data_IF_275863902353
#
_entry.id   IF_275863902353
#
_cell.length_a   1.000
_cell.length_b   1.000
_cell.length_c   1.000
_cell.angle_alpha   90.00
_cell.angle_beta   90.00
_cell.angle_gamma   90.00
#
_symmetry.space_group_name_H-M   'P 1'
#
loop_
_entity.id
_entity.type
_entity.pdbx_description
1 polymer ?
#
# COMPACT_ATOMS: atom_id res chain seq x y z
N UNK A 1 20.84 5.18 -2.43
CA UNK A 1 20.08 6.29 -2.42
C UNK A 1 18.78 5.57 -1.49
N UNK A 2 18.39 5.96 -0.70
CA UNK A 2 17.37 5.66 0.78
C UNK A 2 16.33 6.11 0.55
N UNK A 3 15.14 5.95 -0.54
CA UNK A 3 13.70 6.29 -0.86
C UNK A 3 12.67 6.50 0.44
N UNK A 4 13.03 7.75 1.24
CA UNK A 4 12.13 7.85 2.50
C UNK A 4 10.52 8.35 2.14
N UNK A 5 9.37 7.45 2.56
CA UNK A 5 8.42 7.72 2.23
C UNK A 5 7.77 9.36 2.68
N UNK A 6 6.92 10.17 2.02
CA UNK A 6 6.25 11.34 2.11
C UNK A 6 5.27 11.52 3.16
N UNK A 7 5.10 11.74 4.28
CA UNK A 7 3.81 11.72 5.48
C UNK A 7 2.66 12.03 4.78
N UNK A 8 2.03 11.48 4.50
CA UNK A 8 0.53 11.93 3.96
C UNK A 8 -0.41 12.22 5.61
N UNK A 9 -0.55 13.73 6.31
CA UNK A 9 -0.82 13.81 7.63
C UNK A 9 -2.64 14.37 7.40
N UNK A 10 -3.48 13.24 7.27
CA UNK A 10 -5.09 13.62 6.73
C UNK A 10 -5.42 14.29 8.18
N UNK A 11 -5.57 15.40 8.52
CA UNK A 11 -6.34 16.30 9.26
C UNK A 11 -8.17 15.92 8.73
N UNK A 12 -8.85 15.17 9.43
CA UNK A 12 -10.16 15.28 9.21
C UNK A 12 -10.62 16.49 10.29
N UNK A 13 -10.98 17.92 9.47
CA UNK A 13 -11.84 18.81 10.18
C UNK A 13 -13.39 18.49 10.12
N UNK A 14 -14.11 17.70 11.64
CA UNK A 14 -15.71 17.83 11.72
C UNK A 14 -16.33 19.14 11.72
N UNK A 15 -16.51 19.71 10.85
CA UNK A 15 -17.87 20.66 10.96
C UNK A 15 -19.30 20.13 11.20
N UNK A 16 -19.82 20.95 12.70
CA UNK A 16 -21.33 20.58 13.01
C UNK A 16 -22.00 21.60 11.64
N UNK A 17 -23.39 21.07 11.51
CA UNK A 17 -23.92 22.26 10.78
C UNK A 17 -25.41 21.99 11.05
N UNK A 18 -26.20 22.87 11.79
CA UNK A 18 -27.43 23.13 12.46
C UNK A 18 -28.37 22.30 11.62
N UNK A 19 -29.52 22.19 12.29
CA UNK A 19 -30.78 21.69 11.99
C UNK A 19 -31.90 23.01 11.48
N UNK A 20 -32.55 22.77 9.99
CA UNK A 20 -33.32 23.47 9.40
C UNK A 20 -34.57 22.54 9.17
N UNK A 21 -35.77 22.63 9.66
CA UNK A 21 -36.73 21.69 9.64
C UNK A 21 -37.69 22.46 8.38
N UNK A 22 -37.43 21.97 6.95
CA UNK A 22 -39.03 22.31 6.43
C UNK A 22 -40.02 21.01 5.60
N UNK A 23 -40.79 21.06 5.80
CA UNK A 23 -41.54 20.19 5.73
C UNK A 23 -41.70 19.93 3.98
N UNK A 24 -42.44 18.45 3.22
CA UNK A 24 -42.09 17.54 2.33
C UNK A 24 -42.68 18.79 0.88
N UNK A 25 -42.19 18.47 0.09
CA UNK A 25 -42.72 18.39 -1.30
C UNK A 25 -42.04 16.98 -2.17
N UNK A 26 -43.20 16.38 -2.28
CA UNK A 26 -42.89 14.54 -2.88
C UNK A 26 -42.89 15.00 -4.44
N UNK A 27 -41.42 15.39 -5.18
CA UNK A 27 -41.06 14.90 -6.43
C UNK A 27 -40.16 14.28 -6.37
N UNK A 28 -41.14 13.20 -7.06
CA UNK A 28 -40.46 11.93 -7.39
C UNK A 28 -38.94 12.03 -8.43
N UNK A 29 -38.17 12.47 -8.10
CA UNK A 29 -36.71 12.76 -8.54
C UNK A 29 -36.13 11.15 -9.18
N UNK A 30 -36.25 10.77 -10.54
CA UNK A 30 -35.54 9.74 -10.93
C UNK A 30 -34.03 10.17 -10.75
N UNK A 31 -33.67 9.23 -9.68
CA UNK A 31 -31.51 9.41 -9.23
C UNK A 31 -31.66 8.63 -10.47
N UNK A 32 -31.01 9.89 -11.74
CA UNK A 32 -30.01 8.97 -12.63
C UNK A 32 -28.47 8.76 -11.72
N UNK A 33 -28.29 7.18 -11.49
CA UNK A 33 -26.97 6.94 -10.65
C UNK A 33 -26.29 7.48 -11.72
N UNK A 34 -25.25 8.47 -10.88
CA UNK A 34 -23.74 8.69 -11.67
C UNK A 34 -23.32 7.60 -11.37
N UNK A 35 -22.91 7.14 -12.39
CA UNK A 35 -21.76 5.89 -12.37
C UNK A 35 -20.44 6.78 -12.36
N UNK A 36 -20.12 6.99 -10.79
CA UNK A 36 -18.61 7.43 -10.44
C UNK A 36 -17.63 6.33 -11.35
N UNK A 37 -16.87 7.06 -12.29
CA UNK A 37 -15.88 6.07 -12.90
C UNK A 37 -14.64 6.24 -11.74
N UNK A 38 -14.27 4.97 -11.74
CA UNK A 38 -13.26 4.41 -10.95
C UNK A 38 -12.08 5.51 -10.92
N UNK A 39 -11.82 6.08 -9.96
CA UNK A 39 -10.35 7.27 -10.17
C UNK A 39 -8.78 6.49 -11.20
N UNK A 40 -8.29 6.95 -12.10
CA UNK A 40 -7.61 6.04 -12.86
C UNK A 40 -6.23 5.94 -11.49
N UNK A 41 -5.84 4.23 -11.73
CA UNK A 41 -4.77 4.20 -10.57
C UNK A 41 -3.81 4.95 -11.51
N UNK A 42 -3.10 5.32 -10.54
CA UNK A 42 -2.02 6.43 -11.22
C UNK A 42 -0.41 5.76 -11.05
N UNK A 43 -0.54 4.96 -9.95
CA UNK A 43 0.53 4.39 -9.49
C UNK A 43 0.97 3.33 -10.67
N UNK A 44 -0.33 2.03 -11.07
CA UNK A 44 -0.29 1.41 -12.21
C UNK A 44 0.42 2.15 -13.55
N UNK A 45 -0.45 3.53 -13.48
CA UNK A 45 0.44 4.23 -14.95
C UNK A 45 1.47 4.75 -14.59
N UNK A 46 2.13 5.07 -13.94
CA UNK A 46 3.59 5.32 -13.85
C UNK A 46 4.43 3.96 -13.77
N UNK A 47 4.24 2.72 -13.46
CA UNK A 47 4.54 1.03 -13.74
C UNK A 47 4.69 1.14 -15.15
N UNK A 48 3.31 1.32 -16.25
CA UNK A 48 3.05 1.50 -17.50
C UNK A 48 4.32 2.21 -18.43
N UNK A 49 4.28 3.41 -17.65
CA UNK A 49 5.30 5.09 -17.96
C UNK A 49 6.31 4.31 -18.22
N UNK A 50 6.99 3.77 -17.15
CA UNK A 50 8.26 3.50 -17.15
C UNK A 50 9.40 2.13 -17.24
N UNK A 51 8.08 1.44 -16.89
CA UNK A 51 8.89 -0.24 -17.35
C UNK A 51 8.15 -0.55 -18.49
N UNK A 52 6.91 -0.49 -18.95
CA UNK A 52 6.53 -0.64 -20.39
C UNK A 52 6.50 -0.50 -21.71
N UNK A 53 7.54 0.56 -21.12
CA UNK A 53 8.80 1.09 -22.77
C UNK A 53 9.94 0.11 -23.15
N UNK A 54 9.95 -1.18 -22.16
CA UNK A 54 10.72 -2.35 -22.48
C UNK A 54 10.32 -3.51 -23.35
N UNK A 55 9.34 -3.50 -22.00
CA UNK A 55 8.38 -5.15 -21.88
C UNK A 55 7.62 -4.78 -20.50
N UNK A 56 6.28 -5.83 -21.31
CA UNK A 56 4.89 -5.74 -21.06
C UNK A 56 5.13 -6.21 -19.14
N UNK A 57 4.60 -5.08 -18.41
CA UNK A 57 4.68 -5.05 -17.13
C UNK A 57 3.70 -6.23 -16.74
N UNK A 58 2.95 -6.79 -17.27
CA UNK A 58 1.94 -8.37 -16.92
C UNK A 58 3.41 -9.33 -16.47
N UNK A 59 4.38 -9.18 -17.08
CA UNK A 59 5.37 -10.35 -16.76
C UNK A 59 5.81 -10.68 -15.39
N UNK A 60 5.71 -9.37 -14.64
CA UNK A 60 6.47 -9.48 -12.87
C UNK A 60 5.03 -9.16 -11.75
N UNK A 61 3.59 -8.73 -12.28
CA UNK A 61 2.83 -8.81 -11.59
C UNK A 61 2.12 -9.77 -10.80
N UNK A 62 2.61 -10.86 -11.24
CA UNK A 62 2.13 -12.57 -10.49
C UNK A 62 3.32 -13.15 -9.66
N UNK A 63 4.46 -12.46 -10.04
CA UNK A 63 6.00 -12.67 -9.01
C UNK A 63 5.97 -11.73 -7.55
N UNK A 64 5.35 -11.97 -6.55
CA UNK A 64 5.95 -11.09 -5.69
C UNK A 64 7.06 -11.29 -5.15
N UNK A 65 7.92 -10.48 -4.47
CA UNK A 65 9.66 -10.49 -4.24
C UNK A 65 9.89 -9.68 -3.07
N UNK A 66 10.64 -9.94 -2.04
CA UNK A 66 11.40 -8.90 -1.53
C UNK A 66 11.44 -7.84 -1.42
N UNK A 67 11.55 -6.72 -0.57
CA UNK A 67 11.85 -5.26 -0.98
C UNK A 67 13.47 -5.52 -1.81
N UNK A 68 14.40 -6.05 -0.94
CA UNK A 68 15.72 -5.99 -1.16
C UNK A 68 15.74 -6.54 -2.86
N UNK A 69 14.81 -7.76 -2.77
CA UNK A 69 15.18 -7.76 -4.33
C UNK A 69 14.48 -7.21 -5.80
N UNK A 70 14.03 -6.56 -5.18
CA UNK A 70 12.58 -5.23 -6.30
C UNK A 70 13.84 -4.07 -6.26
N UNK A 71 14.37 -3.86 -4.83
CA UNK A 71 15.61 -3.06 -5.16
C UNK A 71 17.01 -3.40 -5.83
N UNK A 72 16.88 -4.41 -6.19
CA UNK A 72 17.95 -5.19 -7.15
C UNK A 72 17.06 -5.16 -8.90
N UNK A 73 16.14 -4.57 -8.66
CA UNK A 73 15.61 -5.03 -9.90
C UNK A 73 15.24 -3.78 -10.46
N UNK A 74 15.15 -3.07 -9.59
CA UNK A 74 15.43 -1.34 -10.12
C UNK A 74 16.31 -0.89 -10.37
N UNK A 75 17.44 -1.16 -9.87
CA UNK A 75 19.21 -0.94 -9.98
C UNK A 75 19.57 -1.28 -11.06
N UNK A 76 19.22 -2.96 -11.67
CA UNK A 76 19.19 -3.43 -12.93
C UNK A 76 18.60 -2.69 -13.94
N UNK A 77 17.26 -2.62 -13.85
CA UNK A 77 16.51 -1.91 -15.00
C UNK A 77 17.21 -0.29 -15.10
N UNK A 78 17.73 0.30 -14.25
CA UNK A 78 18.02 1.78 -14.17
C UNK A 78 19.11 1.66 -15.06
N UNK A 79 20.27 0.57 -14.80
CA UNK A 79 21.46 0.55 -15.79
C UNK A 79 21.21 0.25 -17.03
N UNK A 80 20.09 -0.42 -17.02
CA UNK A 80 19.76 -0.90 -18.80
C UNK A 80 18.78 0.44 -19.67
N UNK A 81 18.72 1.62 -18.71
CA UNK A 81 18.18 3.13 -19.25
C UNK A 81 16.48 2.46 -18.99
N UNK A 82 16.04 2.40 -17.92
CA UNK A 82 15.01 2.63 -17.10
C UNK A 82 14.57 3.89 -16.60
N UNK A 83 13.87 5.07 -16.87
CA UNK A 83 14.23 6.42 -16.33
C UNK A 83 12.97 6.78 -16.31
N UNK A 84 12.15 7.89 -15.37
CA UNK A 84 11.27 8.36 -15.24
C UNK A 84 11.46 9.85 -14.05
N UNK A 85 10.54 10.58 -14.39
CA UNK A 85 10.30 11.95 -13.38
C UNK A 85 10.30 11.31 -12.22
N UNK A 86 10.58 12.19 -10.89
CA UNK A 86 11.08 11.62 -9.80
C UNK A 86 9.88 11.41 -9.00
N UNK A 87 8.66 12.20 -9.59
CA UNK A 87 7.01 11.71 -9.37
C UNK A 87 6.56 10.12 -9.77
N UNK A 88 6.51 9.96 -10.92
CA UNK A 88 7.01 8.75 -11.42
C UNK A 88 7.20 7.33 -11.13
N UNK A 89 8.71 7.94 -10.48
CA UNK A 89 10.10 6.80 -9.96
C UNK A 89 9.37 6.38 -8.29
N UNK A 90 8.42 7.71 -7.94
CA UNK A 90 7.92 7.33 -6.47
C UNK A 90 6.84 6.63 -6.69
N UNK A 91 5.73 7.12 -7.60
CA UNK A 91 4.70 6.35 -7.63
C UNK A 91 4.79 4.35 -7.98
N UNK A 92 5.82 4.33 -8.98
CA UNK A 92 6.64 2.68 -9.12
C UNK A 92 6.74 2.38 -7.91
N UNK A 93 7.48 2.87 -6.65
CA UNK A 93 7.93 2.38 -5.59
C UNK A 93 6.65 1.69 -4.59
N UNK A 94 5.92 3.03 -4.41
CA UNK A 94 4.59 2.83 -3.94
C UNK A 94 3.68 1.58 -4.58
N UNK A 95 3.18 1.55 -6.01
CA UNK A 95 2.74 0.75 -6.92
C UNK A 95 3.48 -1.19 -6.16
N UNK A 96 4.81 -1.33 -5.92
CA UNK A 96 5.61 -2.58 -5.73
C UNK A 96 5.35 -2.92 -4.10
N UNK A 97 5.53 -1.98 -3.35
CA UNK A 97 5.33 -1.94 -2.11
C UNK A 97 4.01 -2.52 -1.48
N UNK A 98 2.67 -1.43 -2.39
CA UNK A 98 1.45 -1.65 -1.71
C UNK A 98 1.07 -3.52 -2.46
N UNK A 99 1.50 -3.51 -3.83
CA UNK A 99 1.14 -4.96 -4.55
C UNK A 99 2.06 -6.31 -4.49
N UNK A 100 3.18 -5.84 -4.52
CA UNK A 100 4.27 -6.86 -5.30
C UNK A 100 5.13 -7.20 -4.20
N UNK A 101 5.04 -6.62 -3.26
CA UNK A 101 6.24 -6.81 -1.97
C UNK A 101 5.88 -7.72 -1.32
N UNK A 102 6.70 -9.23 -0.44
CA UNK A 102 6.52 -9.91 0.19
C UNK A 102 7.28 -9.47 1.33
N UNK A 103 6.48 -9.78 2.96
CA UNK A 103 7.50 -9.64 3.93
C UNK A 103 7.21 -10.72 5.08
N UNK A 104 8.47 -11.11 5.44
CA UNK A 104 8.57 -11.95 6.50
C UNK A 104 8.37 -11.19 8.17
N UNK A 105 7.59 -11.60 8.50
CA UNK A 105 6.79 -10.99 10.01
C UNK A 105 7.97 -11.85 10.77
N UNK A 106 9.19 -12.47 10.53
CA UNK A 106 9.79 -12.38 11.42
C UNK A 106 11.48 -12.50 11.44
N UNK A 107 11.36 -11.55 10.47
CA UNK A 107 13.01 -11.70 9.82
C UNK A 107 12.88 -9.73 9.47
N UNK A 108 11.94 -9.52 8.74
CA UNK A 108 11.92 -8.72 7.93
C UNK A 108 11.95 -6.83 8.89
N UNK A 109 13.21 -5.98 8.08
CA UNK A 109 13.35 -4.61 9.07
C UNK A 109 12.03 -4.30 9.47
N UNK A 110 11.87 -2.96 10.37
CA UNK A 110 10.65 -2.19 10.69
C UNK A 110 9.96 -0.88 9.64
N UNK A 111 10.90 -1.00 8.84
CA UNK A 111 10.65 -0.02 7.47
C UNK A 111 9.82 -0.88 6.38
N UNK A 112 10.35 -2.27 6.15
CA UNK A 112 9.61 -3.44 5.27
C UNK A 112 8.43 -3.41 5.73
N UNK A 113 8.56 -3.59 7.42
CA UNK A 113 7.04 -4.69 8.19
C UNK A 113 6.30 -3.10 8.14
N UNK A 114 6.29 -2.22 7.82
CA UNK A 114 5.59 -0.74 8.11
C UNK A 114 4.83 -0.89 6.83
N UNK A 115 5.73 -0.60 5.62
CA UNK A 115 5.07 -0.37 4.75
C UNK A 115 4.33 -1.73 3.95
N UNK A 116 4.66 -2.45 4.05
CA UNK A 116 3.81 -4.12 3.39
C UNK A 116 2.23 -4.50 4.34
N UNK A 117 2.69 -4.07 5.50
CA UNK A 117 1.29 -4.23 6.17
C UNK A 117 0.61 -3.00 6.55
N UNK A 118 1.18 -1.47 6.54
CA UNK A 118 0.75 -0.78 6.37
C UNK A 118 -0.07 -0.53 7.64
N UNK A 119 1.00 -0.33 8.41
CA UNK A 119 1.04 -0.05 10.29
C UNK A 119 1.99 1.04 10.71
N UNK A 120 1.71 1.88 11.77
CA UNK A 120 2.47 2.95 12.14
C UNK A 120 4.11 2.28 12.54
N UNK A 121 4.85 3.09 12.27
CA UNK A 121 6.74 2.62 12.87
C UNK A 121 6.46 1.81 13.84
N UNK A 122 5.65 2.61 15.64
CA UNK A 122 5.51 2.06 16.49
C UNK A 122 4.53 0.45 16.77
N UNK A 123 4.03 0.36 15.79
CA UNK A 123 3.11 -1.44 15.67
C UNK A 123 4.36 -1.80 14.92
N UNK A 124 5.08 -1.35 13.81
CA UNK A 124 6.06 -2.31 13.45
C UNK A 124 7.35 -2.75 14.48
N UNK A 125 7.82 -2.15 15.23
CA UNK A 125 8.55 -2.31 16.44
C UNK A 125 7.79 -2.96 17.60
N UNK A 126 6.81 -3.21 17.56
CA UNK A 126 6.08 -3.99 18.88
C UNK A 126 5.78 -5.22 18.05
N UNK A 127 5.84 -5.44 16.91
CA UNK A 127 6.18 -7.00 15.72
C UNK A 127 7.41 -7.45 16.69
N UNK A 128 8.12 -6.72 15.99
CA UNK A 128 9.61 -6.89 15.98
C UNK A 128 10.06 -7.44 17.72
N UNK A 129 9.53 -6.63 18.40
CA UNK A 129 9.72 -7.03 20.07
C UNK A 129 9.09 -8.23 20.34
N UNK A 130 7.65 -8.13 19.72
CA UNK A 130 6.94 -9.70 19.96
C UNK A 130 7.91 -10.91 19.45
N UNK A 131 8.90 -10.48 18.15
CA UNK A 131 9.27 -11.94 17.49
C UNK A 131 10.27 -12.73 18.38
N UNK A 132 10.79 -11.38 19.19
CA UNK A 132 12.37 -11.73 20.02
C UNK A 132 12.01 -12.68 20.85
N UNK A 133 10.76 -12.73 21.30
CA UNK A 133 10.29 -13.33 22.57
C UNK A 133 9.71 -15.04 21.96
N UNK A 134 8.88 -14.66 20.93
CA UNK A 134 8.12 -16.08 19.84
C UNK A 134 7.82 -15.50 19.08
N UNK A 135 8.79 -16.57 17.98
CA UNK A 135 8.44 -16.13 16.95
C UNK A 135 6.86 -16.37 16.11
N UNK A 136 6.69 -15.75 15.41
CA UNK A 136 5.05 -15.61 15.20
C UNK A 136 4.97 -17.15 13.80
N UNK A 137 3.67 -18.13 14.76
CA UNK A 137 3.29 -19.10 13.48
C UNK A 137 2.32 -18.48 12.77
N UNK A 138 1.63 -17.48 12.61
CA UNK A 138 0.99 -17.05 11.62
C UNK A 138 -0.07 -15.85 11.93
N UNK A 139 -1.10 -16.43 10.74
CA UNK A 139 -1.72 -14.35 10.49
C UNK A 139 -2.20 -14.30 12.09
N UNK A 140 -2.93 -15.72 12.77
CA UNK A 140 -3.62 -15.13 13.88
C UNK A 140 -3.09 -14.56 15.18
N UNK A 141 -1.73 -14.80 15.28
CA UNK A 141 -0.88 -14.36 16.00
C UNK A 141 -0.71 -12.58 15.32
N UNK A 142 -0.53 -12.54 14.56
CA UNK A 142 -0.12 -11.19 13.97
C UNK A 142 -1.27 -10.10 14.21
N UNK A 143 -2.79 -10.57 14.10
CA UNK A 143 -3.93 -10.09 14.18
C UNK A 143 -3.76 -9.39 15.56
N UNK A 144 -3.26 -10.60 16.88
CA UNK A 144 -3.43 -10.27 18.13
C UNK A 144 -2.28 -8.65 18.47
N UNK A 145 -1.77 -8.68 17.31
CA UNK A 145 -0.57 -6.97 18.06
C UNK A 145 -1.95 -6.24 17.63
N UNK A 146 -1.62 -5.37 19.20
CA UNK A 146 -1.94 -4.07 19.01
C UNK A 146 -1.59 -2.75 17.94
N UNK A 147 -2.87 -2.05 17.22
CA UNK A 147 -2.47 -1.60 16.40
C UNK A 147 -2.90 -1.82 14.52
N UNK A 148 -2.65 -3.12 14.45
CA UNK A 148 -2.82 -3.89 13.65
C UNK A 148 -4.20 -3.96 12.75
N UNK A 149 -4.51 -3.78 12.09
CA UNK A 149 -5.85 -3.31 11.62
C UNK A 149 -6.22 -4.84 10.72
N UNK A 150 -7.49 -5.57 11.37
CA UNK A 150 -7.39 -6.79 10.74
C UNK A 150 -8.19 -6.98 9.17
N UNK A 151 -8.60 -6.29 8.39
CA UNK A 151 -9.04 -5.86 6.96
C UNK A 151 -7.88 -5.70 6.35
N UNK A 152 -6.79 -4.73 7.05
CA UNK A 152 -6.40 -4.93 5.89
C UNK A 152 -4.50 -5.87 5.73
N UNK A 153 -4.62 -6.74 6.88
CA UNK A 153 -3.80 -7.76 7.16
C UNK A 153 -4.61 -8.89 6.24
N UNK A 154 -6.25 -9.11 5.73
CA UNK A 154 -6.57 -10.14 5.46
C UNK A 154 -6.49 -9.52 3.91
N UNK A 155 -6.31 -8.31 3.28
CA UNK A 155 -6.29 -7.68 2.32
C UNK A 155 -4.84 -8.24 1.51
N UNK A 156 -3.64 -8.30 2.99
CA UNK A 156 -2.38 -8.17 2.14
C UNK A 156 -1.73 -9.49 2.55
N UNK A 157 -2.85 -10.73 3.10
CA UNK A 157 -2.32 -12.33 3.45
C UNK A 157 -1.45 -12.98 2.47
N UNK A 158 -1.56 -12.53 1.20
CA UNK A 158 -0.86 -13.69 0.64
C UNK A 158 0.58 -13.01 0.37
N UNK A 159 0.68 -11.95 0.61
CA UNK A 159 1.86 -11.43 0.65
C UNK A 159 2.46 -11.45 2.02
N UNK A 160 2.06 -12.01 3.22
CA UNK A 160 2.88 -12.09 4.55
C UNK A 160 3.31 -13.56 4.82
N UNK A 161 4.48 -13.91 4.89
CA UNK A 161 5.26 -14.58 5.28
C UNK A 161 5.65 -14.58 7.13
N UNK A 162 5.85 -16.21 7.18
CA UNK A 162 6.20 -16.53 8.82
C UNK A 162 7.34 -17.39 9.16
#
# INVERSE_FOLDING_TARGET
MTFKRPRHSWRGGFSAALTWIVAPVTAAAFAAGTVTAAEPDLDLQAVQAVCGRCHDPAMFQNEPRSWGRWNDVFADMTRRGANGTGEQLARVTEYFLENLTLVNVNSSPADELAWVLDVGDDVAQAIIARRRRQPFAGIAQLRAVPGVDPSKLEQRKSRILF
#
